data_IF_250556910832
#
_entry.id   IF_250556910832
#
_cell.length_a   1.000
_cell.length_b   1.000
_cell.length_c   1.000
_cell.angle_alpha   90.00
_cell.angle_beta   90.00
_cell.angle_gamma   90.00
#
_symmetry.space_group_name_H-M   'P 1'
#
loop_
_entity.id
_entity.type
_entity.pdbx_description
1 polymer ?
#
# COMPACT_ATOMS: atom_id res chain seq x y z
N UNK A 1 17.30 4.26 -60.38
CA UNK A 1 17.46 5.62 -60.77
C UNK A 1 16.60 6.28 -59.91
N UNK A 2 16.99 7.35 -59.08
CA UNK A 2 18.24 8.18 -58.97
C UNK A 2 18.49 8.47 -57.70
N UNK A 3 19.61 8.49 -57.28
CA UNK A 3 20.39 8.94 -56.48
C UNK A 3 19.59 10.66 -55.21
N UNK A 4 19.74 11.07 -54.42
CA UNK A 4 21.44 11.36 -53.48
C UNK A 4 21.31 12.52 -52.47
N UNK A 5 21.20 12.68 -51.16
CA UNK A 5 22.32 13.65 -50.48
C UNK A 5 21.94 15.30 -50.96
N UNK A 6 22.29 16.31 -50.01
CA UNK A 6 23.35 16.27 -49.05
C UNK A 6 22.79 17.93 -48.48
N UNK A 7 23.22 17.83 -46.99
CA UNK A 7 24.83 18.52 -46.32
C UNK A 7 24.38 19.94 -46.17
N UNK A 8 25.01 20.76 -44.51
CA UNK A 8 25.53 21.80 -44.38
C UNK A 8 24.58 23.01 -43.82
N UNK A 9 24.93 24.23 -43.46
CA UNK A 9 25.93 24.36 -42.26
C UNK A 9 25.36 25.15 -40.96
N UNK A 10 25.91 25.28 -39.41
CA UNK A 10 26.50 26.39 -39.26
C UNK A 10 25.74 27.49 -38.91
N UNK A 11 25.78 28.82 -38.11
CA UNK A 11 26.79 28.93 -36.93
C UNK A 11 26.57 29.83 -35.99
N UNK A 12 27.18 29.86 -35.22
CA UNK A 12 27.31 30.74 -33.80
C UNK A 12 25.90 32.34 -33.39
N UNK A 13 26.16 32.35 -32.29
CA UNK A 13 26.32 33.78 -31.05
C UNK A 13 25.97 33.78 -30.11
N UNK A 14 26.68 33.51 -29.06
CA UNK A 14 26.57 34.26 -27.60
C UNK A 14 25.85 35.66 -27.21
N UNK A 15 25.08 35.46 -25.92
CA UNK A 15 25.76 36.66 -25.12
C UNK A 15 25.09 36.59 -23.90
N UNK A 16 25.96 36.82 -22.38
CA UNK A 16 25.91 36.17 -20.93
C UNK A 16 25.40 37.90 -20.64
N UNK A 17 24.86 37.83 -19.59
CA UNK A 17 24.42 39.31 -19.01
C UNK A 17 24.30 38.19 -17.28
N UNK A 18 24.96 38.75 -16.40
CA UNK A 18 24.56 38.50 -14.82
C UNK A 18 25.60 39.94 -14.29
N UNK A 19 24.37 40.19 -13.13
CA UNK A 19 24.59 41.74 -12.95
C UNK A 19 24.53 41.20 -11.23
N UNK A 20 26.16 42.22 -10.52
CA UNK A 20 26.27 41.84 -9.75
C UNK A 20 25.24 42.93 -8.44
N UNK A 21 26.13 42.49 -7.36
CA UNK A 21 25.55 42.97 -6.11
C UNK A 21 24.81 44.09 -5.36
N UNK A 22 24.06 44.16 -4.41
CA UNK A 22 24.51 45.31 -3.23
C UNK A 22 24.06 44.15 -1.82
N UNK A 23 25.01 45.01 -0.83
CA UNK A 23 24.62 44.30 0.34
C UNK A 23 24.01 45.18 1.52
N UNK A 24 23.43 45.19 2.48
CA UNK A 24 23.28 45.81 3.40
C UNK A 24 22.88 45.28 4.60
N UNK A 25 23.86 44.61 6.01
CA UNK A 25 23.94 44.76 6.88
C UNK A 25 23.40 45.61 7.84
N UNK A 26 22.27 45.38 9.12
CA UNK A 26 22.71 45.83 10.40
C UNK A 26 21.65 44.76 11.08
N UNK A 27 22.56 43.94 11.93
CA UNK A 27 21.78 43.92 13.58
C UNK A 27 21.02 44.48 14.63
N UNK A 28 20.26 43.27 14.99
CA UNK A 28 20.03 43.68 16.54
C UNK A 28 20.02 42.61 17.60
N UNK A 29 20.83 42.54 18.54
CA UNK A 29 20.75 41.48 19.60
C UNK A 29 19.17 41.42 20.13
N UNK A 30 18.73 40.36 21.15
CA UNK A 30 18.81 40.19 22.67
C UNK A 30 18.10 39.07 22.64
N UNK A 31 18.53 38.20 23.52
CA UNK A 31 17.99 36.68 23.94
C UNK A 31 18.55 36.60 25.01
N UNK A 32 17.13 36.74 25.95
CA UNK A 32 16.80 36.62 28.06
C UNK A 32 15.93 35.44 27.17
N UNK A 33 16.25 34.15 27.85
CA UNK A 33 15.76 33.11 27.94
C UNK A 33 15.78 33.12 29.53
N UNK A 34 15.16 33.36 30.64
CA UNK A 34 14.33 31.29 32.01
C UNK A 34 13.90 32.96 32.74
N UNK A 35 12.46 32.77 32.64
CA UNK A 35 11.21 33.59 34.05
C UNK A 35 10.64 31.98 34.29
N UNK A 36 10.84 31.63 35.04
CA UNK A 36 10.22 30.04 35.68
C UNK A 36 8.18 31.21 36.15
N UNK A 37 7.70 31.22 35.28
CA UNK A 37 6.20 31.04 36.25
C UNK A 37 5.49 29.47 36.12
N UNK A 38 5.40 28.84 37.33
CA UNK A 38 4.34 28.54 37.96
C UNK A 38 2.75 28.95 37.98
N UNK A 39 2.47 28.56 36.96
CA UNK A 39 0.87 28.84 36.94
C UNK A 39 -0.23 27.68 37.61
N UNK A 40 -0.93 28.05 38.65
CA UNK A 40 -1.64 27.19 39.57
C UNK A 40 -2.78 27.20 38.45
N UNK A 41 -3.83 26.43 38.90
CA UNK A 41 -5.41 26.06 38.71
C UNK A 41 -6.00 27.30 38.52
N UNK A 42 -6.48 28.05 37.78
CA UNK A 42 -7.21 29.31 37.59
C UNK A 42 -8.41 28.57 36.79
N UNK A 43 -9.51 29.01 37.86
CA UNK A 43 -10.62 28.92 37.67
C UNK A 43 -10.98 29.95 36.70
N UNK A 44 -11.59 29.95 35.25
CA UNK A 44 -12.04 30.70 35.04
C UNK A 44 -13.40 30.76 34.03
N UNK A 45 -14.38 30.93 35.23
CA UNK A 45 -15.62 30.57 35.23
C UNK A 45 -16.23 31.21 33.65
N UNK A 46 -16.77 30.19 32.51
CA UNK A 46 -17.54 30.16 31.37
C UNK A 46 -18.59 30.98 31.69
N UNK A 47 -19.20 32.05 31.97
CA UNK A 47 -20.43 32.96 32.40
C UNK A 47 -21.55 32.03 31.17
N UNK A 48 -22.21 30.97 31.18
CA UNK A 48 -23.51 30.77 30.85
C UNK A 48 -23.74 30.79 29.39
N UNK A 49 -22.70 30.09 28.81
CA UNK A 49 -22.83 29.21 27.11
C UNK A 49 -21.86 28.88 26.27
N UNK A 50 -20.90 28.66 27.78
CA UNK A 50 -20.06 26.95 27.29
C UNK A 50 -21.56 25.25 27.12
N UNK A 51 -21.88 25.20 25.95
CA UNK A 51 -22.26 24.34 25.75
C UNK A 51 -20.61 23.62 25.47
N UNK A 52 -20.61 22.13 26.31
CA UNK A 52 -19.16 22.01 26.36
C UNK A 52 -18.98 21.11 24.64
N UNK A 53 -18.10 22.37 24.34
CA UNK A 53 -17.35 21.57 22.95
C UNK A 53 -17.25 20.22 23.13
N UNK A 54 -18.35 19.27 22.23
CA UNK A 54 -17.59 18.19 22.63
C UNK A 54 -16.16 17.68 22.35
N UNK A 55 -15.36 17.58 23.28
CA UNK A 55 -14.25 17.32 23.05
C UNK A 55 -13.85 16.80 21.26
N UNK A 56 -12.66 17.57 21.44
CA UNK A 56 -12.47 17.08 19.98
C UNK A 56 -12.45 15.71 19.72
N UNK A 57 -12.56 14.48 18.77
CA UNK A 57 -12.76 13.27 19.28
C UNK A 57 -10.50 12.99 18.90
N UNK A 58 -10.54 12.25 20.11
CA UNK A 58 -8.72 13.02 20.35
C UNK A 58 -8.24 12.04 18.72
N UNK A 59 -7.93 12.17 17.99
CA UNK A 59 -7.16 11.49 17.24
C UNK A 59 -5.74 11.13 17.67
N UNK A 60 -6.24 9.55 17.51
CA UNK A 60 -5.07 8.39 18.19
C UNK A 60 -4.28 7.82 17.09
N UNK A 61 -3.45 7.30 17.38
CA UNK A 61 -2.27 6.68 16.54
C UNK A 61 -2.81 4.69 16.14
N UNK A 62 -3.44 4.70 14.85
CA UNK A 62 -3.57 3.49 14.70
C UNK A 62 -2.54 2.40 14.99
N UNK A 63 -1.11 2.90 14.64
CA UNK A 63 0.16 1.78 14.87
C UNK A 63 0.60 1.44 16.23
N UNK A 64 0.04 2.41 17.17
CA UNK A 64 0.47 2.57 18.65
C UNK A 64 -0.95 1.92 18.99
N UNK A 65 -1.78 2.10 18.78
CA UNK A 65 -3.41 1.63 19.88
C UNK A 65 -3.27 2.34 20.63
N UNK A 66 -2.76 3.92 20.68
CA UNK A 66 -2.38 4.81 22.47
C UNK A 66 -3.56 5.39 22.78
N UNK A 67 -4.90 4.66 23.15
CA UNK A 67 -6.08 4.82 23.41
C UNK A 67 -5.94 4.69 25.13
N UNK A 68 -7.41 4.90 25.64
CA UNK A 68 -7.60 4.67 27.42
C UNK A 68 -8.15 3.33 26.86
N UNK A 69 -7.67 2.58 28.25
CA UNK A 69 -8.54 1.37 29.26
C UNK A 69 -9.09 1.54 28.20
N UNK A 70 -9.93 0.30 28.09
CA UNK A 70 -11.07 -0.14 27.07
C UNK A 70 -11.85 -0.07 26.15
N UNK A 71 -10.76 0.79 25.31
CA UNK A 71 -11.15 1.78 23.90
C UNK A 71 -9.55 0.67 22.78
N UNK A 72 -10.39 0.92 21.14
CA UNK A 72 -9.01 0.79 20.54
C UNK A 72 -9.09 2.16 18.93
N UNK A 73 -7.96 2.48 19.02
CA UNK A 73 -7.70 3.44 18.58
C UNK A 73 -8.47 2.81 16.88
N UNK A 74 -9.44 3.80 16.15
CA UNK A 74 -10.31 3.10 15.07
C UNK A 74 -10.03 4.03 13.87
N UNK A 75 -10.14 3.88 12.84
CA UNK A 75 -9.54 4.14 11.36
C UNK A 75 -11.41 4.78 10.95
N UNK A 76 -11.98 5.84 10.83
CA UNK A 76 -12.90 6.37 10.50
C UNK A 76 -13.67 7.54 9.30
N UNK A 77 -14.30 7.77 8.46
CA UNK A 77 -14.24 8.88 7.85
C UNK A 77 -14.75 10.33 8.06
N UNK A 78 -14.78 11.49 7.86
CA UNK A 78 -15.65 12.30 8.56
C UNK A 78 -16.26 12.51 7.37
N UNK A 79 -16.25 12.72 6.47
CA UNK A 79 -17.48 13.15 5.31
C UNK A 79 -17.96 11.90 4.64
N UNK A 80 -18.17 10.23 5.53
CA UNK A 80 -19.00 9.24 5.30
C UNK A 80 -17.94 8.48 3.82
N UNK A 81 -17.03 9.06 3.13
CA UNK A 81 -16.00 8.08 2.10
C UNK A 81 -14.87 7.33 2.45
N UNK A 82 -13.67 7.36 1.94
CA UNK A 82 -12.39 6.81 2.38
C UNK A 82 -12.65 7.18 3.84
N UNK A 83 -11.80 6.42 4.60
CA UNK A 83 -11.65 6.37 5.98
C UNK A 83 -10.03 7.13 6.15
N UNK A 84 -10.18 8.55 7.13
CA UNK A 84 -9.40 9.30 6.74
C UNK A 84 -9.20 10.05 7.38
N UNK A 85 -9.52 9.65 8.88
CA UNK A 85 -9.11 10.13 10.38
C UNK A 85 -9.26 9.00 11.30
N UNK A 86 -9.09 9.36 12.72
CA UNK A 86 -9.02 8.42 13.70
C UNK A 86 -9.46 8.69 15.02
N UNK A 87 -9.74 8.09 15.41
CA UNK A 87 -10.10 8.17 16.77
C UNK A 87 -10.53 7.20 18.03
N UNK A 88 -10.30 7.29 18.85
CA UNK A 88 -10.55 6.05 19.93
C UNK A 88 -12.57 5.44 20.19
N UNK A 89 -12.22 4.55 20.02
CA UNK A 89 -13.80 3.93 20.46
C UNK A 89 -13.84 2.89 21.32
N UNK A 90 -15.27 2.89 21.83
CA UNK A 90 -15.34 1.58 22.46
C UNK A 90 -14.88 0.12 21.78
N UNK A 91 -13.73 -0.51 22.68
CA UNK A 91 -13.81 -2.08 22.45
C UNK A 91 -15.23 -2.65 22.95
N UNK A 92 -16.22 -3.11 21.66
CA UNK A 92 -17.52 -3.71 22.15
C UNK A 92 -17.32 -5.48 21.18
N UNK A 93 -16.67 -6.08 20.78
CA UNK A 93 -16.23 -7.81 20.30
C UNK A 93 -14.58 -8.10 20.62
N UNK A 94 -14.40 -9.39 20.73
CA UNK A 94 -13.49 -10.09 20.82
C UNK A 94 -13.10 -10.62 19.89
N UNK A 95 -13.61 -10.52 18.51
CA UNK A 95 -13.35 -10.84 17.10
C UNK A 95 -12.15 -10.79 16.50
N UNK A 96 -11.10 -11.94 16.07
CA UNK A 96 -9.78 -11.84 15.84
C UNK A 96 -9.89 -11.73 14.25
N UNK A 97 -8.54 -11.87 13.79
CA UNK A 97 -8.47 -11.86 12.14
C UNK A 97 -8.92 -13.34 11.42
N UNK A 98 -9.99 -13.22 10.39
CA UNK A 98 -10.53 -13.99 10.01
C UNK A 98 -12.20 -14.07 10.69
N UNK A 99 -12.42 -13.82 11.95
CA UNK A 99 -13.94 -13.98 12.31
C UNK A 99 -14.76 -12.91 11.65
N UNK A 100 -15.85 -13.41 11.94
CA UNK A 100 -16.66 -12.49 11.03
C UNK A 100 -17.27 -11.32 11.96
N UNK A 101 -17.54 -10.24 11.90
CA UNK A 101 -17.62 -8.97 12.21
C UNK A 101 -19.05 -7.85 11.77
N UNK A 102 -19.32 -7.39 12.44
CA UNK A 102 -20.71 -5.99 12.20
C UNK A 102 -20.00 -4.79 12.44
N UNK A 103 -20.27 -3.92 11.47
CA UNK A 103 -20.22 -2.27 11.93
C UNK A 103 -21.34 -1.38 12.20
N UNK A 104 -21.81 -1.44 13.66
CA UNK A 104 -23.40 -1.15 13.76
C UNK A 104 -23.55 0.23 13.12
N UNK A 105 -22.23 0.98 13.20
CA UNK A 105 -22.66 2.88 12.60
C UNK A 105 -22.51 2.86 11.34
N UNK A 106 -22.10 1.41 10.45
CA UNK A 106 -22.03 1.75 9.05
C UNK A 106 -20.66 1.45 8.69
N UNK A 107 -20.28 1.04 7.01
CA UNK A 107 -18.66 0.59 6.97
C UNK A 107 -17.89 1.90 7.25
N UNK A 108 -17.89 2.80 6.88
CA UNK A 108 -16.88 3.78 7.10
C UNK A 108 -17.17 4.42 8.68
N UNK A 109 -17.71 4.29 9.98
CA UNK A 109 -17.62 4.73 10.73
C UNK A 109 -16.53 4.56 11.91
N UNK A 110 -15.87 3.44 11.56
CA UNK A 110 -14.85 2.65 12.22
C UNK A 110 -14.87 2.16 13.35
N UNK A 111 -16.46 1.78 14.30
CA UNK A 111 -16.90 1.11 15.03
C UNK A 111 -17.41 -0.37 14.56
N UNK A 112 -16.59 -1.04 14.84
CA UNK A 112 -16.83 -2.49 14.66
C UNK A 112 -16.70 -3.63 16.19
N UNK A 113 -17.12 -5.02 15.19
CA UNK A 113 -16.86 -6.00 16.75
C UNK A 113 -15.68 -7.11 17.26
N UNK A 114 -14.79 -6.44 16.20
CA UNK A 114 -13.71 -6.63 16.31
C UNK A 114 -12.86 -5.99 17.63
N UNK A 115 -11.78 -7.29 18.17
CA UNK A 115 -10.64 -6.84 19.31
C UNK A 115 -9.88 -5.54 18.72
N UNK A 116 -8.85 -5.23 19.80
CA UNK A 116 -7.86 -4.24 20.02
C UNK A 116 -6.67 -4.34 18.61
N UNK A 117 -6.48 -4.08 18.14
CA UNK A 117 -5.35 -4.34 16.96
C UNK A 117 -6.25 -4.99 16.05
N UNK A 118 -7.64 -5.01 15.87
CA UNK A 118 -8.28 -5.27 14.29
C UNK A 118 -9.22 -5.07 14.20
N UNK A 119 -9.77 -4.35 12.47
CA UNK A 119 -10.79 -3.62 11.76
C UNK A 119 -11.35 -4.70 11.41
N UNK A 120 -12.72 -4.12 10.98
CA UNK A 120 -13.74 -5.00 10.16
C UNK A 120 -13.21 -4.50 9.09
N UNK A 121 -13.14 -5.12 7.95
CA UNK A 121 -13.12 -5.22 6.18
C UNK A 121 -14.17 -6.02 5.22
N UNK A 122 -14.07 -5.64 4.35
CA UNK A 122 -14.83 -6.39 3.00
C UNK A 122 -16.62 -5.97 3.57
N UNK A 123 -17.17 -5.48 4.28
CA UNK A 123 -18.11 -4.76 4.83
C UNK A 123 -19.35 -5.02 3.79
N UNK A 124 -20.32 -5.41 3.50
CA UNK A 124 -21.38 -5.24 2.93
C UNK A 124 -22.14 -4.38 3.32
N UNK A 125 -22.50 -3.01 2.36
CA UNK A 125 -23.01 -2.22 2.50
C UNK A 125 -24.39 -2.10 3.00
N UNK A 126 -25.08 -3.33 2.40
CA UNK A 126 -26.53 -3.53 2.98
C UNK A 126 -26.98 -4.40 4.50
N UNK A 127 -25.75 -5.34 4.72
CA UNK A 127 -25.88 -6.38 5.90
C UNK A 127 -25.48 -5.51 7.11
N UNK A 128 -23.89 -4.55 6.68
CA UNK A 128 -22.75 -4.30 7.54
C UNK A 128 -22.25 -5.44 8.05
N UNK A 129 -22.21 -6.42 7.52
CA UNK A 129 -21.58 -7.90 8.00
C UNK A 129 -20.02 -7.47 7.40
N UNK A 130 -18.97 -8.12 7.70
CA UNK A 130 -17.52 -8.14 6.68
C UNK A 130 -16.98 -9.44 7.42
N UNK A 131 -15.31 -9.44 7.60
CA UNK A 131 -14.19 -9.82 8.30
C UNK A 131 -13.54 -8.97 9.42
N UNK A 132 -12.77 -9.55 10.27
CA UNK A 132 -12.00 -9.08 11.23
C UNK A 132 -10.63 -9.15 10.42
N UNK A 133 -9.73 -8.35 9.83
CA UNK A 133 -8.42 -8.67 9.92
C UNK A 133 -7.83 -7.56 10.73
N UNK A 134 -6.42 -8.40 10.94
CA UNK A 134 -5.03 -7.39 11.70
C UNK A 134 -4.88 -5.98 11.30
N UNK A 135 -4.52 -5.32 12.61
CA UNK A 135 -3.94 -4.30 12.14
C UNK A 135 -2.09 -4.21 11.78
N UNK A 136 -1.96 -3.44 10.96
CA UNK A 136 -0.02 -3.85 10.99
C UNK A 136 0.49 -3.59 11.64
N UNK A 137 1.15 -4.18 12.77
CA UNK A 137 2.35 -3.86 13.74
C UNK A 137 3.48 -2.89 13.28
N UNK A 138 4.06 -2.15 13.88
CA UNK A 138 5.75 -1.41 13.46
C UNK A 138 5.03 0.66 13.08
N UNK A 139 5.22 0.61 12.40
CA UNK A 139 5.05 1.88 11.93
C UNK A 139 4.51 1.75 9.84
N UNK A 140 4.11 2.38 9.32
CA UNK A 140 4.07 3.02 8.17
C UNK A 140 5.21 2.53 7.11
N UNK A 141 6.49 2.77 7.50
CA UNK A 141 7.64 2.82 6.95
C UNK A 141 7.96 1.58 7.04
N UNK A 142 7.79 0.69 8.37
CA UNK A 142 8.72 -0.35 8.52
C UNK A 142 7.05 -1.41 8.89
N UNK A 143 6.13 -1.63 8.18
CA UNK A 143 5.19 -2.27 8.48
C UNK A 143 5.24 -3.70 9.08
N UNK A 144 4.60 -5.00 9.68
CA UNK A 144 5.37 -5.90 9.84
C UNK A 144 3.45 -6.49 10.32
N UNK A 145 3.70 -7.63 9.74
CA UNK A 145 2.65 -8.73 9.76
C UNK A 145 2.89 -9.85 11.09
N UNK A 146 2.18 -10.38 12.25
CA UNK A 146 2.29 -11.34 13.15
C UNK A 146 2.30 -12.49 12.86
N UNK A 147 1.23 -12.64 12.04
CA UNK A 147 0.74 -13.92 11.06
C UNK A 147 2.24 -13.97 9.98
N UNK A 148 2.59 -15.51 9.76
CA UNK A 148 3.28 -15.45 8.70
C UNK A 148 2.40 -15.94 7.34
N UNK A 149 3.13 -15.57 6.25
CA UNK A 149 2.13 -15.28 4.91
C UNK A 149 1.52 -14.32 4.84
N UNK A 150 1.31 -13.18 5.61
CA UNK A 150 0.32 -11.78 5.25
C UNK A 150 1.44 -10.77 5.00
N UNK A 151 1.00 -9.95 4.42
CA UNK A 151 1.48 -8.96 3.73
C UNK A 151 0.76 -7.41 4.32
N UNK A 152 1.28 -5.95 4.69
CA UNK A 152 0.62 -5.06 5.37
C UNK A 152 -0.02 -4.46 4.52
N UNK A 153 -0.72 -4.44 3.84
CA UNK A 153 -1.59 -3.34 3.18
C UNK A 153 -1.89 -1.80 3.55
N UNK A 154 -1.12 -0.86 3.42
CA UNK A 154 -1.68 0.88 3.73
C UNK A 154 -2.21 1.10 2.54
N UNK A 155 -3.44 1.34 3.62
CA UNK A 155 -4.71 2.00 3.05
C UNK A 155 -5.43 3.04 3.83
N UNK A 156 -6.16 4.09 3.65
CA UNK A 156 -6.27 5.48 3.96
C UNK A 156 -5.60 6.29 3.30
N UNK A 157 -5.23 6.71 2.21
CA UNK A 157 -3.82 7.48 2.12
C UNK A 157 -2.52 7.70 3.46
N UNK A 158 -2.74 5.95 3.82
CA UNK A 158 -1.25 6.23 4.49
C UNK A 158 -1.53 5.85 6.05
N UNK A 159 -3.07 6.20 6.28
CA UNK A 159 -3.47 6.33 7.84
C UNK A 159 -3.40 4.89 8.64
N UNK A 160 -3.46 3.73 7.70
CA UNK A 160 -3.61 2.67 8.57
C UNK A 160 -3.21 1.78 7.65
N UNK A 161 -2.39 0.12 8.24
CA UNK A 161 -2.21 -0.67 7.53
C UNK A 161 -3.40 -2.18 8.17
N UNK A 162 -3.14 -2.44 7.13
CA UNK A 162 -4.24 -3.50 7.15
C UNK A 162 -3.14 -5.12 6.54
N UNK A 163 -3.01 -6.49 7.57
CA UNK A 163 -2.77 -7.74 7.53
C UNK A 163 -3.56 -8.29 6.72
N UNK A 164 -3.20 -8.66 5.33
CA UNK A 164 -3.98 -9.57 4.40
C UNK A 164 -3.09 -10.88 4.09
N UNK A 165 -4.05 -11.87 4.38
CA UNK A 165 -2.97 -13.07 4.05
C UNK A 165 -2.40 -13.21 2.63
N UNK A 166 -1.33 -13.61 2.32
CA UNK A 166 -0.82 -13.36 1.30
C UNK A 166 -1.07 -14.61 0.43
N UNK A 167 -1.14 -15.06 -0.75
CA UNK A 167 -1.82 -16.18 -1.50
C UNK A 167 -0.81 -16.93 -2.60
N UNK A 168 -1.41 -17.58 -2.78
CA UNK A 168 -0.01 -18.55 -3.61
C UNK A 168 -0.62 -18.27 -5.23
N UNK A 169 -0.19 -17.34 -5.81
CA UNK A 169 -0.61 -16.92 -7.42
C UNK A 169 -0.33 -17.79 -8.46
N UNK A 170 0.22 -19.15 -7.79
CA UNK A 170 -0.26 -20.52 -9.32
C UNK A 170 -1.46 -21.34 -8.90
N UNK A 171 -1.63 -21.39 -7.34
CA UNK A 171 -2.98 -21.91 -6.74
C UNK A 171 -4.25 -21.13 -7.37
N UNK A 172 -4.17 -19.58 -7.10
CA UNK A 172 -5.27 -19.04 -7.13
C UNK A 172 -6.10 -19.04 -5.83
N UNK A 173 -5.81 -19.42 -4.72
CA UNK A 173 -6.69 -19.93 -3.86
C UNK A 173 -6.94 -18.20 -2.95
N UNK A 174 -7.64 -17.42 -3.37
CA UNK A 174 -7.94 -16.34 -2.52
C UNK A 174 -9.68 -16.82 -2.86
N UNK A 175 -10.26 -16.27 -1.51
CA UNK A 175 -11.32 -16.26 -1.22
C UNK A 175 -12.53 -15.45 -2.33
N UNK A 176 -13.78 -16.33 -2.99
CA UNK A 176 -14.81 -15.24 -3.62
C UNK A 176 -14.45 -15.00 -5.04
N UNK A 177 -14.92 -13.90 -5.31
CA UNK A 177 -14.17 -13.66 -6.64
C UNK A 177 -12.71 -13.06 -7.07
N UNK A 178 -12.06 -12.84 -6.15
CA UNK A 178 -11.08 -12.27 -5.65
C UNK A 178 -9.86 -13.00 -6.46
N UNK A 179 -8.53 -12.48 -7.03
CA UNK A 179 -7.18 -13.41 -8.07
C UNK A 179 -6.18 -13.00 -6.79
N UNK A 180 -5.52 -13.67 -7.14
CA UNK A 180 -4.42 -13.64 -6.29
C UNK A 180 -2.70 -13.03 -7.58
N UNK A 181 -2.86 -11.58 -7.25
CA UNK A 181 -1.76 -11.13 -8.11
C UNK A 181 -0.54 -10.55 -7.38
N UNK A 182 0.55 -10.06 -8.08
CA UNK A 182 2.03 -9.58 -7.45
C UNK A 182 1.29 -8.14 -6.87
N UNK A 183 1.95 -7.53 -5.51
CA UNK A 183 1.98 -6.28 -5.12
C UNK A 183 2.68 -5.46 -5.70
N UNK A 184 2.15 -4.72 -5.76
CA UNK A 184 3.05 -3.20 -6.61
C UNK A 184 4.41 -2.95 -6.32
N UNK A 185 4.68 -3.42 -4.98
CA UNK A 185 6.28 -3.76 -4.63
C UNK A 185 7.44 -4.24 -4.91
N UNK A 186 6.25 -5.63 -5.75
CA UNK A 186 7.03 -6.61 -6.54
C UNK A 186 7.46 -7.78 -4.99
N UNK A 187 6.88 -7.35 -3.97
CA UNK A 187 7.67 -7.96 -2.99
C UNK A 187 7.00 -9.47 -2.34
N UNK A 188 5.84 -9.42 -2.83
CA UNK A 188 4.63 -10.30 -2.61
C UNK A 188 3.41 -10.67 -3.61
N UNK A 189 2.21 -11.50 -2.94
CA UNK A 189 1.68 -11.78 -3.72
C UNK A 189 0.19 -11.29 -3.06
N UNK A 190 -0.70 -10.91 -3.21
CA UNK A 190 -1.78 -10.88 -2.14
C UNK A 190 -3.65 -11.13 -3.06
N UNK A 191 -4.19 -11.24 -2.68
CA UNK A 191 -5.77 -11.23 -2.68
C UNK A 191 -6.22 -9.76 -3.13
N UNK A 192 -6.90 -9.80 -4.46
CA UNK A 192 -7.67 -8.46 -5.08
C UNK A 192 -9.13 -8.76 -5.27
N UNK A 193 -10.34 -8.01 -4.56
CA UNK A 193 -11.06 -8.52 -4.69
C UNK A 193 -11.87 -8.26 -6.01
N UNK A 194 -11.46 -6.83 -6.75
CA UNK A 194 -11.85 -6.74 -7.88
C UNK A 194 -9.89 -6.82 -8.99
N UNK A 195 -9.49 -7.45 -8.99
CA UNK A 195 -8.13 -8.18 -10.08
C UNK A 195 -8.63 -7.05 -11.45
N UNK A 196 -7.49 -6.22 -11.44
CA UNK A 196 -7.97 -5.13 -13.04
C UNK A 196 -7.28 -6.43 -14.37
N UNK A 197 -8.41 -6.56 -15.09
CA UNK A 197 -7.84 -7.70 -16.55
C UNK A 197 -6.56 -7.16 -16.64
N UNK A 198 -5.24 -8.03 -17.36
CA UNK A 198 -4.28 -7.68 -17.26
C UNK A 198 -3.79 -7.99 -18.51
N UNK A 199 -2.88 -8.05 -19.33
CA UNK A 199 -2.19 -8.61 -20.10
C UNK A 199 -2.16 -10.11 -20.24
N UNK A 200 -2.27 -10.97 -21.84
CA UNK A 200 -2.09 -12.21 -21.70
C UNK A 200 -0.80 -12.76 -21.77
N UNK A 201 -0.36 -13.88 -21.60
CA UNK A 201 1.21 -14.15 -21.47
C UNK A 201 1.47 -14.01 -22.75
N UNK A 202 2.54 -13.27 -22.89
CA UNK A 202 3.23 -12.49 -24.49
C UNK A 202 3.13 -11.58 -24.67
N UNK A 203 2.14 -10.54 -23.94
CA UNK A 203 1.76 -9.31 -24.23
C UNK A 203 2.93 -8.81 -23.74
N UNK A 204 3.03 -6.84 -24.25
CA UNK A 204 3.76 -5.97 -23.65
C UNK A 204 3.38 -5.80 -22.19
N UNK A 205 4.09 -5.38 -21.54
CA UNK A 205 3.68 -4.66 -20.19
C UNK A 205 4.40 -3.84 -19.72
N UNK A 206 4.31 -2.70 -18.87
CA UNK A 206 5.37 -1.94 -18.36
C UNK A 206 5.15 -2.04 -16.85
N UNK A 207 4.69 -2.30 -15.78
CA UNK A 207 4.77 -2.64 -14.65
C UNK A 207 4.21 -3.87 -14.03
N UNK A 208 4.84 -3.91 -13.23
CA UNK A 208 5.13 -5.45 -12.31
C UNK A 208 3.74 -6.70 -12.61
N UNK A 209 2.94 -5.77 -12.20
CA UNK A 209 1.30 -5.74 -12.03
C UNK A 209 0.40 -5.88 -12.74
N UNK A 210 0.61 -5.57 -14.40
CA UNK A 210 0.19 -5.36 -15.58
C UNK A 210 -0.98 -6.33 -16.16
N UNK A 211 -0.23 -7.99 -15.81
CA UNK A 211 -0.37 -8.99 -16.16
C UNK A 211 -1.03 -9.38 -15.67
N UNK A 212 -2.22 -10.95 -16.46
CA UNK A 212 -3.19 -11.71 -16.27
C UNK A 212 -2.97 -12.24 -15.09
N UNK A 213 -3.75 -12.30 -13.71
CA UNK A 213 -3.83 -13.54 -12.89
C UNK A 213 -2.73 -14.68 -13.12
N UNK A 214 -1.52 -14.91 -12.49
CA UNK A 214 -0.87 -16.57 -12.59
C UNK A 214 0.24 -15.45 -13.51
N UNK A 215 0.54 -14.39 -13.89
CA UNK A 215 1.54 -14.05 -14.81
C UNK A 215 2.06 -12.92 -13.96
N UNK A 216 3.65 -12.75 -14.63
CA UNK A 216 4.14 -11.48 -14.24
C UNK A 216 5.43 -10.98 -14.99
N UNK A 217 5.20 -9.39 -15.30
CA UNK A 217 6.21 -8.49 -15.96
C UNK A 217 7.40 -8.84 -16.34
N UNK A 218 8.03 -9.17 -16.79
CA UNK A 218 9.91 -9.35 -16.99
C UNK A 218 10.05 -8.75 -17.91
N UNK A 219 12.21 -8.59 -17.75
CA UNK A 219 12.68 -8.71 -19.09
C UNK A 219 12.30 -9.18 -20.14
N UNK A 220 12.01 -8.55 -21.71
CA UNK A 220 10.93 -8.96 -22.87
C UNK A 220 12.56 -9.74 -23.57
N UNK A 221 13.71 -9.57 -23.11
CA UNK A 221 14.44 -10.27 -23.74
C UNK A 221 14.95 -11.81 -22.96
N UNK A 222 14.09 -11.88 -21.81
CA UNK A 222 13.77 -13.55 -21.11
C UNK A 222 12.49 -14.00 -21.77
N UNK A 223 11.54 -13.67 -22.43
CA UNK A 223 10.43 -14.07 -22.82
C UNK A 223 10.22 -13.97 -24.21
N UNK A 224 10.23 -15.45 -24.78
CA UNK A 224 10.51 -15.36 -26.49
C UNK A 224 9.17 -14.74 -27.25
N UNK A 225 9.04 -13.68 -27.04
CA UNK A 225 7.25 -13.12 -27.40
C UNK A 225 7.61 -12.51 -28.64
N UNK A 226 7.55 -12.27 -29.60
CA UNK A 226 7.80 -11.11 -31.03
C UNK A 226 7.04 -9.99 -30.37
N UNK A 227 6.00 -10.07 -29.94
CA UNK A 227 5.29 -8.96 -29.53
C UNK A 227 6.18 -7.73 -28.49
N UNK A 228 6.81 -8.65 -28.21
CA UNK A 228 7.37 -7.80 -26.29
C UNK A 228 8.64 -7.12 -26.91
N UNK A 229 9.35 -7.84 -28.43
CA UNK A 229 10.91 -7.41 -28.72
C UNK A 229 10.88 -5.70 -28.86
N UNK A 230 10.09 -4.82 -28.52
CA UNK A 230 10.04 -3.38 -28.64
C UNK A 230 9.78 -3.27 -27.16
N UNK A 231 9.04 -3.62 -26.02
CA UNK A 231 8.19 -3.65 -25.30
C UNK A 231 9.08 -3.04 -23.96
N UNK A 232 8.66 -2.56 -22.78
CA UNK A 232 9.25 -2.36 -21.54
C UNK A 232 9.54 -3.47 -21.05
N UNK A 233 8.53 -4.40 -20.79
CA UNK A 233 8.37 -6.06 -20.39
C UNK A 233 7.75 -6.72 -21.07
N UNK A 234 7.26 -7.78 -20.77
CA UNK A 234 6.72 -9.16 -21.16
C UNK A 234 6.38 -10.07 -20.04
N UNK A 235 4.44 -10.27 -20.33
CA UNK A 235 3.87 -10.92 -19.60
C UNK A 235 4.20 -12.42 -19.29
N UNK A 236 5.27 -13.07 -18.22
CA UNK A 236 5.40 -14.52 -18.43
C UNK A 236 4.94 -15.10 -17.50
N UNK A 237 4.41 -16.29 -17.79
CA UNK A 237 3.72 -17.10 -16.23
C UNK A 237 4.83 -17.38 -15.18
N UNK A 238 3.70 -17.37 -13.88
CA UNK A 238 4.62 -18.40 -12.52
C UNK A 238 4.02 -19.47 -12.78
N UNK A 239 5.76 -20.46 -12.18
CA UNK A 239 5.38 -21.53 -12.48
C UNK A 239 6.08 -21.84 -11.06
N UNK A 240 5.55 -23.09 -10.49
CA UNK A 240 6.09 -24.04 -9.03
C UNK A 240 7.54 -24.88 -9.83
N UNK A 241 8.83 -24.23 -8.24
CA UNK A 241 9.85 -24.64 -8.99
C UNK A 241 10.06 -26.41 -8.51
N UNK A 242 8.82 -26.72 -7.43
CA UNK A 242 9.28 -27.88 -7.02
C UNK A 242 8.57 -29.16 -8.62
N UNK A 243 7.48 -28.97 -9.27
CA UNK A 243 7.54 -29.21 -10.47
C UNK A 243 8.28 -29.03 -11.58
N UNK A 244 8.95 -28.09 -11.85
CA UNK A 244 9.72 -27.63 -12.67
C UNK A 244 9.62 -27.32 -13.90
N UNK A 245 8.14 -27.21 -14.29
CA UNK A 245 7.84 -27.20 -15.80
C UNK A 245 6.52 -25.79 -15.47
N UNK A 246 7.29 -25.66 -16.67
CA UNK A 246 6.46 -24.52 -17.31
C UNK A 246 5.09 -24.22 -17.81
N UNK A 247 3.97 -23.99 -17.61
CA UNK A 247 2.92 -24.05 -18.19
C UNK A 247 2.65 -22.87 -19.48
N UNK A 248 2.44 -23.62 -20.54
CA UNK A 248 1.77 -22.97 -21.88
C UNK A 248 2.67 -22.66 -22.35
N UNK A 249 2.43 -21.97 -23.37
CA UNK A 249 3.39 -21.76 -24.74
C UNK A 249 4.38 -20.09 -24.63
N UNK A 250 5.24 -19.94 -24.89
CA UNK A 250 6.46 -20.97 -25.79
C UNK A 250 6.74 -22.29 -25.29
N UNK A 251 6.85 -23.47 -25.64
CA UNK A 251 7.92 -24.54 -25.57
C UNK A 251 9.53 -24.02 -25.20
N UNK A 252 9.84 -24.54 -24.54
CA UNK A 252 11.36 -24.64 -23.41
C UNK A 252 11.34 -23.26 -23.22
N UNK A 253 10.21 -23.14 -21.97
CA UNK A 253 10.81 -21.83 -20.81
C UNK A 253 10.95 -23.05 -19.70
N UNK A 254 12.70 -21.90 -18.89
CA UNK A 254 12.50 -23.22 -17.71
C UNK A 254 12.41 -21.80 -16.70
N UNK A 255 11.66 -22.67 -15.78
CA UNK A 255 11.51 -22.33 -14.11
C UNK A 255 12.44 -21.34 -13.20
N UNK A 256 12.82 -20.20 -13.13
CA UNK A 256 13.84 -19.60 -12.13
C UNK A 256 13.12 -19.01 -10.86
N UNK A 257 13.59 -19.04 -9.50
CA UNK A 257 12.98 -18.88 -8.74
C UNK A 257 12.94 -16.67 -9.31
N UNK A 258 11.65 -16.54 -8.62
CA UNK A 258 11.19 -15.32 -8.75
C UNK A 258 11.86 -13.96 -7.76
N UNK A 259 11.74 -14.76 -6.77
CA UNK A 259 12.41 -13.95 -5.40
C UNK A 259 13.45 -14.29 -5.21
N UNK A 260 14.35 -13.16 -4.63
CA UNK A 260 15.78 -13.03 -4.75
C UNK A 260 15.48 -14.23 -3.06
N UNK A 261 17.08 -14.51 -2.39
CA UNK A 261 16.95 -15.61 -1.68
C UNK A 261 16.88 -14.43 -0.01
N UNK A 262 15.94 -15.04 0.62
CA UNK A 262 15.42 -14.43 1.72
C UNK A 262 14.57 -12.79 1.50
N UNK A 263 13.49 -13.31 0.32
CA UNK A 263 12.33 -12.23 0.10
C UNK A 263 11.08 -13.11 -0.61
N UNK A 264 10.19 -12.73 0.19
CA UNK A 264 8.85 -13.65 0.03
C UNK A 264 8.86 -15.06 0.67
N UNK A 265 9.41 -15.07 1.85
CA UNK A 265 9.43 -16.53 3.08
C UNK A 265 8.48 -17.55 2.78
N UNK A 266 7.16 -16.66 1.82
CA UNK A 266 5.81 -17.65 2.07
C UNK A 266 5.36 -18.22 0.45
N UNK A 267 6.48 -17.56 -0.16
CA UNK A 267 6.53 -17.93 -1.91
C UNK A 267 8.11 -18.13 -2.53
N UNK A 268 8.73 -19.07 -1.39
CA UNK A 268 10.16 -19.59 -2.09
C UNK A 268 9.95 -20.74 -3.23
N UNK A 269 8.97 -21.33 -3.23
CA UNK A 269 8.54 -22.49 -3.96
C UNK A 269 7.58 -21.62 -5.73
N UNK A 270 7.96 -20.12 -5.44
CA UNK A 270 7.31 -19.87 -6.90
C UNK A 270 8.43 -19.07 -8.23
N UNK A 271 8.36 -19.70 -8.62
CA UNK A 271 9.20 -19.52 -10.15
C UNK A 271 8.60 -18.77 -10.64
N UNK A 272 9.06 -17.86 -12.24
CA UNK A 272 8.73 -17.76 -13.26
C UNK A 272 9.51 -18.23 -14.44
N UNK A 273 8.39 -18.36 -15.54
CA UNK A 273 8.60 -18.91 -17.15
C UNK A 273 9.82 -18.17 -17.57
N UNK A 274 10.65 -18.31 -18.11
CA UNK A 274 11.98 -17.84 -18.74
C UNK A 274 12.94 -18.56 -19.61
N UNK A 275 13.70 -17.90 -20.66
CA UNK A 275 14.75 -18.20 -21.19
C UNK A 275 16.12 -18.16 -20.28
N UNK A 276 16.91 -18.59 -20.35
CA UNK A 276 18.25 -18.13 -19.62
C UNK A 276 18.70 -17.03 -19.89
#
# INVERSE_FOLDING_TARGET
>A
MTTASSTSAGETTTTTEATDATSTDESTQDATSSGSTTLSKGDLGCGGACEPDAPAEAACDVWAQDCPEGQKCVAWSRSGGARDDTKCAPVTGDGQAGDPCVTPNGPTAGEDTCSIGHVCLDVDPDTLEGVCAALCAGTAQQPSCAAVCSGCSVIGAGLFGVCLPTCDPIAQDCLGASACVIAPAGDGFNCVSQAPSGHPAGSPCAYVDDCDPGLVCIDPSRYPAPDCARAEGCCAPLCDLDASQCPGEPANLLCFPWFQQGVGSCHENVGVCRIE
#
